data_IF_350897974427
#
_entry.id   IF_350897974427
#
_cell.length_a   1.000
_cell.length_b   1.000
_cell.length_c   1.000
_cell.angle_alpha   90.00
_cell.angle_beta   90.00
_cell.angle_gamma   90.00
#
_symmetry.space_group_name_H-M   'P 1'
#
loop_
_entity.id
_entity.type
_entity.pdbx_description
1 polymer ?
#
# COMPACT_ATOMS: atom_id res chain seq x y z
N UNK A 1 -11.17 -14.23 4.88
CA UNK A 1 -11.29 -12.92 4.85
C UNK A 1 -11.76 -12.55 4.06
N UNK A 2 -13.36 -12.04 4.07
CA UNK A 2 -14.00 -10.97 2.83
C UNK A 2 -13.41 -9.94 2.54
N UNK A 3 -13.21 -9.69 1.23
CA UNK A 3 -13.44 -8.19 0.09
C UNK A 3 -14.07 -7.79 -0.77
N UNK A 4 -14.73 -6.67 -0.59
CA UNK A 4 -15.54 -6.43 -1.91
C UNK A 4 -14.41 -5.22 -2.54
N UNK A 5 -15.15 -4.91 -4.10
CA UNK A 5 -14.46 -3.38 -4.61
C UNK A 5 -14.90 -2.34 -3.59
N UNK A 6 -14.28 -1.07 -4.11
CA UNK A 6 -15.17 0.30 -3.30
C UNK A 6 -15.79 0.80 -4.20
N UNK A 7 -17.05 1.37 -3.87
CA UNK A 7 -18.07 1.67 -4.42
C UNK A 7 -18.16 3.20 -4.31
N UNK A 8 -19.15 4.27 -4.79
CA UNK A 8 -19.19 5.39 -4.13
C UNK A 8 -19.53 5.61 -3.11
N UNK A 9 -20.32 4.59 -2.19
CA UNK A 9 -20.87 4.54 -0.87
C UNK A 9 -19.81 4.39 0.03
N UNK A 10 -18.38 3.87 -0.12
CA UNK A 10 -17.83 3.87 0.52
C UNK A 10 -16.80 4.67 0.73
N UNK A 11 -16.63 5.78 -0.66
CA UNK A 11 -15.86 6.78 -0.60
C UNK A 11 -16.55 8.24 0.37
N UNK A 12 -17.62 8.10 0.85
CA UNK A 12 -17.81 8.89 1.96
C UNK A 12 -17.57 8.31 3.32
N UNK A 13 -16.89 7.52 3.64
CA UNK A 13 -16.34 6.57 5.15
C UNK A 13 -15.45 7.99 5.68
N UNK A 14 -15.46 8.36 6.62
CA UNK A 14 -14.54 8.92 7.41
C UNK A 14 -13.02 7.97 7.48
N UNK A 15 -11.94 8.72 7.47
CA UNK A 15 -10.50 8.01 7.59
C UNK A 15 -10.36 8.09 9.01
N UNK A 16 -9.93 7.42 9.99
CA UNK A 16 -9.21 7.78 10.91
C UNK A 16 -7.51 7.78 10.99
N UNK A 17 -7.19 6.67 10.34
CA UNK A 17 -6.10 6.46 10.33
C UNK A 17 -5.16 6.04 8.96
N UNK A 18 -3.93 5.78 8.68
CA UNK A 18 -4.00 5.46 7.85
C UNK A 18 -2.68 3.88 8.03
N UNK A 19 -2.28 3.17 7.28
CA UNK A 19 -1.32 1.68 8.15
C UNK A 19 -0.77 1.26 6.57
N UNK A 20 0.62 1.32 6.45
CA UNK A 20 1.26 0.35 5.45
C UNK A 20 1.34 -1.52 5.99
N UNK A 21 0.64 -2.29 5.53
CA UNK A 21 1.17 -3.68 5.77
C UNK A 21 1.78 -3.87 4.62
N UNK A 22 3.15 -4.56 5.78
CA UNK A 22 3.72 -5.18 4.38
C UNK A 22 3.19 -7.06 4.37
N UNK A 23 3.54 -7.77 3.87
CA UNK A 23 2.60 -8.81 3.59
C UNK A 23 3.61 -9.99 3.14
N UNK A 24 3.07 -11.21 3.09
CA UNK A 24 3.54 -12.58 2.59
C UNK A 24 3.12 -12.85 1.12
N UNK A 25 4.12 -13.16 0.73
CA UNK A 25 3.83 -13.51 -0.96
C UNK A 25 3.19 -14.74 -0.79
N UNK A 26 2.36 -15.53 -1.10
CA UNK A 26 2.36 -17.04 -1.40
C UNK A 26 3.57 -18.23 -0.87
N UNK A 27 3.29 -19.03 -1.49
CA UNK A 27 4.77 -19.86 -2.21
C UNK A 27 5.60 -19.44 -3.16
N UNK A 28 7.00 -18.99 -2.92
CA UNK A 28 7.23 -18.47 -4.05
C UNK A 28 8.16 -19.35 -4.52
N UNK A 29 7.95 -19.64 -6.11
CA UNK A 29 8.79 -20.77 -6.48
C UNK A 29 9.93 -20.29 -7.30
N UNK A 30 11.10 -20.70 -7.10
CA UNK A 30 12.66 -20.45 -7.85
C UNK A 30 12.56 -19.86 -8.89
N UNK A 31 11.39 -19.45 -9.90
CA UNK A 31 10.97 -18.62 -11.24
C UNK A 31 10.30 -17.58 -10.27
N UNK A 32 10.15 -16.92 -9.64
CA UNK A 32 9.65 -15.97 -8.89
C UNK A 32 10.32 -14.52 -8.79
N UNK A 33 10.07 -13.28 -9.32
CA UNK A 33 10.99 -12.33 -9.51
C UNK A 33 10.36 -11.18 -8.25
N UNK A 34 8.96 -11.82 -7.71
CA UNK A 34 8.32 -10.55 -7.09
C UNK A 34 9.43 -10.18 -5.39
N UNK A 35 9.21 -9.37 -5.22
CA UNK A 35 10.10 -9.02 -4.06
C UNK A 35 9.50 -9.98 -2.43
N UNK A 36 10.23 -10.29 -2.17
CA UNK A 36 9.83 -11.04 -1.16
C UNK A 36 8.50 -11.10 -0.03
N UNK A 37 8.35 -9.74 -0.34
CA UNK A 37 7.28 -9.12 0.38
C UNK A 37 6.29 -8.25 -0.79
N UNK A 38 4.82 -8.14 -0.21
CA UNK A 38 4.35 -7.23 -0.67
C UNK A 38 3.76 -5.91 0.06
N UNK A 39 3.93 -5.30 -0.52
CA UNK A 39 3.54 -3.70 0.56
C UNK A 39 2.01 -3.30 -0.12
N UNK A 40 1.20 -2.81 0.79
CA UNK A 40 -0.16 -2.34 0.35
C UNK A 40 -0.65 -1.16 1.45
N UNK A 41 -1.39 -0.35 1.28
CA UNK A 41 -2.06 0.60 2.44
C UNK A 41 -3.40 0.63 2.97
N UNK A 42 -3.42 0.41 3.79
CA UNK A 42 -4.84 0.22 4.19
C UNK A 42 -5.23 1.94 4.94
N UNK A 43 -6.44 2.36 4.82
CA UNK A 43 -7.28 3.46 5.46
C UNK A 43 -7.67 3.18 6.46
N UNK A 44 -8.11 3.47 7.38
CA UNK A 44 -8.65 2.61 8.90
C UNK A 44 -9.75 3.32 9.15
N UNK A 45 -10.99 2.74 8.66
CA UNK A 45 -12.49 3.56 9.14
C UNK A 45 -12.84 3.20 10.04
N UNK A 46 -12.41 2.45 10.98
CA UNK A 46 -13.60 1.96 11.98
C UNK A 46 -13.02 0.59 12.15
N UNK A 47 -13.43 0.05 13.36
CA UNK A 47 -13.44 -2.09 13.66
C UNK A 47 -13.86 -2.72 12.73
N UNK A 48 -12.40 -3.13 12.08
CA UNK A 48 -13.11 -4.36 11.13
C UNK A 48 -13.63 -3.62 9.75
N UNK A 49 -13.12 -2.06 9.56
CA UNK A 49 -13.88 -1.89 8.48
C UNK A 49 -12.27 -0.76 7.84
N UNK A 50 -11.89 -1.24 6.64
CA UNK A 50 -10.72 -0.53 5.87
C UNK A 50 -10.79 -0.38 4.97
N UNK A 51 -10.43 0.71 3.97
CA UNK A 51 -10.00 0.45 2.58
C UNK A 51 -8.85 -0.23 2.07
N UNK A 52 -8.26 -0.88 1.51
CA UNK A 52 -7.07 -1.35 1.29
C UNK A 52 -6.95 -0.40 -0.39
N UNK A 53 -5.71 0.18 -0.50
CA UNK A 53 -5.18 0.84 -1.83
C UNK A 53 -3.90 -0.24 -2.24
N UNK A 54 -4.14 -0.47 -3.39
CA UNK A 54 -3.03 -1.73 -3.53
C UNK A 54 -2.55 -1.67 -5.01
N UNK A 55 -1.10 -2.18 -4.84
CA UNK A 55 -0.49 -2.35 -6.20
C UNK A 55 0.16 -3.31 -6.58
N UNK A 56 -0.78 -4.42 -7.70
CA UNK A 56 -0.20 -5.64 -7.54
C UNK A 56 0.25 -5.82 -8.76
N UNK A 57 1.56 -6.67 -9.63
CA UNK A 57 1.53 -7.67 -10.38
C UNK A 57 0.47 -8.39 -10.71
N UNK A 58 -0.10 -8.42 -11.75
CA UNK A 58 -0.93 -9.66 -12.67
C UNK A 58 -0.59 -10.53 -13.74
N UNK A 59 0.72 -10.39 -14.12
CA UNK A 59 1.32 -11.89 -14.71
C UNK A 59 2.98 -11.29 -14.75
N UNK A 60 3.13 -12.57 -15.80
CA UNK A 60 4.52 -12.55 -15.85
C UNK A 60 5.05 -11.80 -17.07
N UNK A 61 4.55 -11.12 -18.10
CA UNK A 61 4.77 -10.17 -19.00
C UNK A 61 4.33 -9.17 -18.50
N UNK A 62 3.55 -8.62 -17.74
CA UNK A 62 3.07 -7.24 -17.90
C UNK A 62 3.51 -6.60 -16.73
N UNK A 63 4.87 -5.32 -17.04
CA UNK A 63 4.92 -4.32 -15.97
C UNK A 63 4.32 -3.58 -15.24
N UNK A 64 3.22 -3.14 -16.19
CA UNK A 64 2.02 -2.48 -15.78
C UNK A 64 1.37 -3.34 -14.74
N UNK A 65 1.05 -2.38 -13.22
CA UNK A 65 0.78 -2.48 -12.05
C UNK A 65 -0.82 -2.34 -12.27
N UNK A 66 -1.91 -3.11 -11.49
CA UNK A 66 -2.78 -3.44 -11.54
C UNK A 66 -2.89 -2.54 -10.12
N UNK A 67 -3.66 -1.20 -10.14
CA UNK A 67 -4.53 -0.59 -8.58
C UNK A 67 -5.83 -1.48 -8.61
N UNK A 68 -5.67 -1.39 -7.36
CA UNK A 68 -6.69 -2.45 -6.75
C UNK A 68 -7.24 -1.75 -6.03
N UNK A 69 -8.78 -1.24 -5.60
CA UNK A 69 -9.37 -0.41 -4.60
C UNK A 69 -10.46 -1.69 -3.83
N UNK A 70 -10.14 -2.25 -2.35
CA UNK A 70 -10.96 -2.74 -1.96
C UNK A 70 -11.58 -2.56 -0.33
N UNK A 71 -13.04 -2.56 0.03
CA UNK A 71 -13.06 -2.53 1.48
C UNK A 71 -12.64 -4.20 1.80
N UNK A 72 -12.26 -4.21 2.94
CA UNK A 72 -12.12 -5.26 3.86
C UNK A 72 -12.21 -5.17 4.98
N UNK A 73 -13.54 -6.26 5.88
CA UNK A 73 -14.38 -7.05 7.07
C UNK A 73 -13.32 -7.37 7.98
N UNK A 74 -12.35 -6.98 8.28
CA UNK A 74 -10.91 -7.04 9.38
C UNK A 74 -9.99 -6.22 9.49
N UNK A 75 -9.57 -6.83 11.08
CA UNK A 75 -8.80 -5.30 11.48
C UNK A 75 -7.04 -5.99 10.75
N UNK A 76 -6.66 -7.28 10.55
CA UNK A 76 -5.62 -7.09 9.91
C UNK A 76 -5.56 -8.86 8.99
N UNK A 77 -4.89 -8.20 7.96
CA UNK A 77 -4.71 -9.75 7.00
C UNK A 77 -3.78 -11.04 7.72
N UNK A 78 -4.16 -12.26 7.67
CA UNK A 78 -3.56 -13.29 7.91
C UNK A 78 -2.15 -13.56 6.81
N UNK A 79 -2.00 -12.54 5.59
CA UNK A 79 -0.30 -12.59 5.39
C UNK A 79 0.12 -11.30 5.70
N UNK A 80 -0.70 -10.39 6.65
CA UNK A 80 0.04 -9.17 7.33
C UNK A 80 1.55 -9.82 8.03
N UNK A 81 2.66 -9.39 8.04
CA UNK A 81 3.93 -9.29 8.78
C UNK A 81 4.07 -8.92 9.44
N UNK A 82 4.20 -7.33 9.09
CA UNK A 82 4.21 -5.88 9.64
C UNK A 82 3.42 -5.03 9.42
N UNK A 83 3.24 -4.19 10.55
CA UNK A 83 2.15 -2.72 10.18
C UNK A 83 3.13 -1.54 10.77
N UNK A 84 3.16 -0.32 9.93
CA UNK A 84 2.82 1.07 10.11
C UNK A 84 2.26 1.54 10.41
N UNK A 85 1.93 2.16 10.94
CA UNK A 85 0.94 2.95 11.64
C UNK A 85 1.51 4.51 10.88
N UNK A 86 0.95 5.41 9.83
CA UNK A 86 1.19 6.62 10.02
C UNK A 86 -0.39 7.55 10.05
N UNK A 87 -0.15 8.40 10.89
CA UNK A 87 -0.97 9.61 11.48
C UNK A 87 -1.69 10.36 10.86
N UNK A 88 -2.83 10.03 10.80
CA UNK A 88 -3.55 11.33 9.92
C UNK A 88 -4.17 12.55 10.58
N UNK A 89 -3.65 13.86 9.66
CA UNK A 89 -3.24 15.04 10.62
C UNK A 89 -4.62 15.79 10.51
N UNK A 90 -5.26 15.52 9.28
CA UNK A 90 -6.13 16.80 8.98
C UNK A 90 -7.60 15.86 9.20
N UNK A 91 -8.48 16.72 9.94
CA UNK A 91 -9.37 16.18 10.17
C UNK A 91 -10.87 15.59 9.03
N UNK A 92 -11.65 15.09 8.91
CA UNK A 92 -12.67 15.14 8.59
C UNK A 92 -12.28 14.53 6.73
N UNK A 93 -10.91 13.75 6.72
CA UNK A 93 -10.73 13.07 5.87
C UNK A 93 -11.48 11.73 5.33
N UNK A 94 -11.80 11.51 4.36
CA UNK A 94 -12.61 10.56 4.19
C UNK A 94 -12.14 9.70 2.88
N UNK A 95 -12.12 8.05 2.66
CA UNK A 95 -12.14 7.26 1.62
C UNK A 95 -11.99 8.14 0.36
N UNK A 96 -12.26 8.71 -0.23
CA UNK A 96 -12.22 8.95 -1.84
C UNK A 96 -11.23 10.34 -1.86
N UNK A 97 -11.46 10.67 -0.63
CA UNK A 97 -9.96 12.19 -0.70
C UNK A 97 -8.73 11.02 -1.04
N UNK A 98 -8.36 10.14 -0.35
CA UNK A 98 -7.13 9.27 -0.47
C UNK A 98 -6.99 8.86 -2.17
N UNK A 99 -8.24 8.33 -1.88
CA UNK A 99 -8.58 7.99 -3.97
C UNK A 99 -8.20 8.96 -4.84
N UNK A 100 -9.32 9.64 -4.73
CA UNK A 100 -8.88 11.32 -5.93
C UNK A 100 -7.55 11.59 -5.98
N UNK A 101 -6.86 11.58 -5.04
CA UNK A 101 -5.17 12.13 -4.64
C UNK A 101 -4.48 11.25 -5.70
N UNK A 102 -4.76 10.06 -5.47
CA UNK A 102 -4.01 9.41 -6.01
C UNK A 102 -4.19 9.33 -7.85
N UNK A 103 -5.73 9.22 -8.00
CA UNK A 103 -6.03 9.35 -9.15
C UNK A 103 -5.61 10.90 -10.10
N UNK A 104 -5.88 11.79 -9.22
CA UNK A 104 -5.45 12.96 -10.19
C UNK A 104 -3.87 13.30 -10.39
N UNK A 105 -3.27 12.37 -9.58
CA UNK A 105 -1.33 12.82 -9.47
C UNK A 105 -1.06 11.12 -10.32
N UNK A 106 -2.29 10.63 -10.63
CA UNK A 106 -2.08 9.51 -12.20
C UNK A 106 -1.02 8.37 -11.17
N UNK A 107 -1.19 7.91 -9.97
CA UNK A 107 -0.32 7.21 -9.60
C UNK A 107 -0.88 5.78 -9.94
N UNK A 108 -1.99 5.77 -9.79
CA UNK A 108 -2.64 4.44 -10.78
C UNK A 108 -2.17 3.66 -12.40
N UNK A 109 -1.20 4.91 -12.52
CA UNK A 109 -0.54 4.63 -14.32
C UNK A 109 0.63 4.15 -13.76
N UNK A 110 1.23 2.79 -12.76
CA UNK A 110 2.23 2.53 -12.41
C UNK A 110 3.11 1.56 -13.18
N UNK A 111 4.15 1.37 -13.58
CA UNK A 111 4.69 0.63 -14.14
C UNK A 111 5.64 -0.11 -13.06
N UNK A 112 5.53 -1.26 -12.74
CA UNK A 112 6.65 -2.01 -11.88
C UNK A 112 7.91 -2.47 -12.41
N UNK A 113 8.95 -2.55 -11.78
CA UNK A 113 10.37 -2.57 -12.66
C UNK A 113 9.84 -3.72 -13.66
N UNK A 114 11.08 -4.16 -14.10
CA UNK A 114 11.20 -5.60 -15.22
C UNK A 114 11.38 -6.98 -14.24
N UNK A 115 11.86 -6.91 -12.83
CA UNK A 115 11.36 -7.84 -12.03
C UNK A 115 10.21 -8.45 -11.50
N UNK A 116 9.40 -7.12 -11.60
CA UNK A 116 7.74 -7.41 -10.74
C UNK A 116 7.79 -7.21 -9.35
N UNK A 117 9.12 -5.74 -9.13
CA UNK A 117 9.11 -5.41 -7.57
C UNK A 117 8.46 -3.67 -8.10
N UNK A 118 8.63 -3.45 -6.90
CA UNK A 118 8.38 -1.78 -7.44
C UNK A 118 6.88 -1.40 -6.30
N UNK A 119 6.21 -2.33 -5.82
CA UNK A 119 5.09 -2.49 -5.06
C UNK A 119 5.64 -0.91 -3.19
N UNK A 120 6.34 -1.63 -2.81
CA UNK A 120 7.21 -0.55 -1.67
C UNK A 120 7.64 0.72 -2.50
N UNK A 121 7.70 1.25 -3.60
CA UNK A 121 8.46 2.49 -4.55
C UNK A 121 6.69 2.76 -4.54
N UNK A 122 5.89 2.12 -4.99
CA UNK A 122 4.62 2.97 -5.52
C UNK A 122 3.88 3.23 -4.15
N UNK A 123 4.18 2.44 -2.87
CA UNK A 123 3.64 2.74 -1.60
C UNK A 123 4.08 4.06 -0.57
N UNK A 124 5.55 4.20 -1.02
CA UNK A 124 6.25 5.43 -0.27
C UNK A 124 5.72 6.53 -1.58
N UNK A 125 5.93 6.28 -2.76
CA UNK A 125 5.44 7.67 -3.21
C UNK A 125 3.77 8.30 -3.02
N UNK A 126 2.97 7.20 -2.77
CA UNK A 126 1.64 7.26 -2.39
C UNK A 126 1.50 8.11 -1.31
N UNK A 127 2.81 7.43 -0.03
CA UNK A 127 2.37 8.35 1.31
C UNK A 127 3.25 9.35 0.52
N UNK A 128 4.45 10.07 0.47
CA UNK A 128 4.65 11.26 0.21
C UNK A 128 3.79 12.49 -0.77
N UNK A 129 2.92 12.17 -0.85
CA UNK A 129 1.63 12.51 -2.18
C UNK A 129 0.99 12.90 -1.14
N UNK A 130 0.24 12.12 -0.21
CA UNK A 130 -0.01 11.85 1.19
C UNK A 130 0.18 13.13 2.12
N UNK A 131 1.62 12.91 2.08
CA UNK A 131 2.30 13.99 3.18
C UNK A 131 2.22 15.66 2.84
N UNK A 132 2.68 15.66 1.00
CA UNK A 132 2.56 16.70 0.57
C UNK A 132 0.76 17.48 0.01
N UNK A 133 0.10 16.54 0.58
CA UNK A 133 -1.28 17.58 0.62
C UNK A 133 -2.12 17.52 2.01
N UNK A 134 -0.76 17.67 2.62
CA UNK A 134 -1.28 18.08 4.57
C UNK A 134 -2.07 16.84 5.26
N UNK A 135 -2.46 15.29 4.29
CA UNK A 135 -2.73 14.41 4.96
C UNK A 135 -2.68 13.45 5.92
N UNK A 136 -1.05 13.41 5.73
CA UNK A 136 -0.76 12.44 7.10
C UNK A 136 0.64 13.38 7.96
N UNK A 137 1.17 12.85 8.96
CA UNK A 137 2.12 13.41 9.53
C UNK A 137 3.71 12.85 8.65
N UNK A 138 4.02 13.81 8.43
CA UNK A 138 5.42 14.10 7.86
C UNK A 138 6.56 13.05 8.66
N UNK A 139 6.77 13.46 9.83
CA UNK A 139 7.44 12.48 10.34
C UNK A 139 7.42 10.77 10.64
N UNK A 140 5.98 10.19 10.86
CA UNK A 140 5.18 9.05 10.82
C UNK A 140 6.03 8.45 9.28
N UNK A 141 5.76 9.37 7.90
CA UNK A 141 5.92 9.12 6.68
C UNK A 141 7.41 8.50 6.54
N UNK A 142 8.23 9.57 7.31
CA UNK A 142 9.80 9.41 6.77
C UNK A 142 10.38 8.23 7.70
N UNK A 143 9.51 7.83 8.99
CA UNK A 143 9.75 6.74 9.88
C UNK A 143 9.07 5.69 8.76
N UNK A 144 8.21 5.95 8.65
CA UNK A 144 7.80 4.22 7.34
C UNK A 144 8.51 3.84 6.49
N UNK A 145 9.11 5.05 5.91
CA UNK A 145 10.28 4.84 4.55
C UNK A 145 11.31 3.67 5.45
N UNK A 146 11.75 4.54 6.42
CA UNK A 146 13.07 3.52 6.40
C UNK A 146 12.71 2.05 6.92
N UNK A 147 11.46 1.75 7.38
CA UNK A 147 10.60 0.21 7.33
C UNK A 147 10.43 -0.27 6.72
N UNK A 148 9.97 0.48 5.64
CA UNK A 148 9.41 0.32 3.95
C UNK A 148 11.07 -0.87 3.37
N UNK A 149 12.15 -0.12 3.53
CA UNK A 149 13.43 -0.90 3.11
C UNK A 149 14.06 -2.30 4.20
N UNK A 150 12.97 -2.72 4.26
CA UNK A 150 13.19 -4.80 4.78
C UNK A 150 12.48 -5.07 4.60
N UNK A 151 13.12 -6.53 4.11
CA UNK A 151 11.90 -7.66 4.61
C UNK A 151 11.69 -8.35 5.69
N UNK A 152 10.62 -8.48 5.77
CA UNK A 152 10.12 -9.14 7.08
C UNK A 152 9.77 -10.95 6.80
N UNK A 153 10.17 -11.35 7.42
CA UNK A 153 9.34 -12.86 8.21
C UNK A 153 8.78 -13.38 9.28
N UNK A 154 8.09 -14.24 9.87
CA UNK A 154 7.37 -14.51 10.66
C UNK A 154 8.68 -15.34 11.84
N UNK A 155 8.77 -14.59 12.87
CA UNK A 155 9.48 -14.91 13.98
C UNK A 155 11.46 -15.16 13.50
N UNK A 156 11.61 -14.01 12.70
CA UNK A 156 12.82 -13.87 12.33
C UNK A 156 13.59 -12.20 12.04
N UNK A 157 14.82 -11.81 12.17
CA UNK A 157 15.14 -10.91 11.80
C UNK A 157 14.74 -10.26 10.51
N UNK A 158 14.52 -8.97 10.78
CA UNK A 158 13.94 -8.47 9.20
C UNK A 158 15.59 -8.44 8.60
N UNK A 159 15.49 -8.22 6.94
CA UNK A 159 16.86 -8.07 6.55
C UNK A 159 16.49 -7.07 5.35
N UNK A 160 17.50 -6.60 5.67
CA UNK A 160 17.53 -4.75 4.24
C UNK A 160 17.53 -5.93 3.22
N UNK A 161 16.46 -4.64 2.50
CA UNK A 161 16.42 -4.77 1.08
C UNK A 161 15.94 -3.32 0.36
N UNK A 162 17.01 -2.76 -0.46
CA UNK A 162 16.46 -1.55 -1.01
C UNK A 162 15.73 -1.29 -1.88
N UNK A 163 14.39 -0.37 -1.71
CA UNK A 163 13.17 0.12 -2.60
C UNK A 163 13.71 0.20 -3.87
N UNK A 164 13.58 -0.87 -4.73
CA UNK A 164 13.50 -1.12 -6.25
C UNK A 164 11.94 0.24 -6.66
N UNK A 165 12.75 0.71 -7.53
CA UNK A 165 11.76 1.52 -8.13
C UNK A 165 10.95 1.50 -9.88
N UNK A 166 9.62 1.31 -9.43
CA UNK A 166 9.25 1.66 -10.85
C UNK A 166 8.96 2.74 -11.66
N UNK A 167 8.16 2.66 -12.29
CA UNK A 167 8.07 3.91 -12.98
C UNK A 167 6.47 4.48 -13.34
N UNK A 168 5.99 5.73 -12.76
CA UNK A 168 4.52 6.34 -13.15
C UNK A 168 4.82 6.63 -14.45
N UNK A 169 3.75 6.16 -15.31
CA UNK A 169 3.09 6.64 -17.16
C UNK A 169 2.90 8.13 -16.77
N UNK A 170 3.39 8.89 -17.44
CA UNK A 170 3.26 9.87 -17.37
C UNK A 170 1.72 10.50 -18.48
#
# INVERSE_FOLDING_TARGET
>A
MSTIPLTEVHYAYPVKAVRVTVHTVGKMFDTDKRSINHASIFLIIGTKQLARLNMTNEGPVGVMGLYKKQMCYYDNSESSLFNIGVCVIKSGLTVGDFVRLIESKRRHEYMLAPTGVGCRFWVKSVIEDFTVAGYVDPSDAAEMYNDLQYNYSRNKERLFEAIVPGTFVR
#
